data_IF_247790903326
#
_entry.id   IF_247790903326
#
_cell.length_a   1.000
_cell.length_b   1.000
_cell.length_c   1.000
_cell.angle_alpha   90.00
_cell.angle_beta   90.00
_cell.angle_gamma   90.00
#
_symmetry.space_group_name_H-M   'P 1'
#
loop_
_entity.id
_entity.type
_entity.pdbx_description
1 polymer ?
#
# COMPACT_ATOMS: atom_id res chain seq x y z
N UNK A 1 -34.07 2.86 -11.10
CA UNK A 1 -33.81 1.63 -10.42
C UNK A 1 -33.09 1.26 -9.06
N UNK A 2 -33.67 1.09 -8.13
CA UNK A 2 -33.11 1.50 -6.43
C UNK A 2 -31.49 0.95 -6.55
N UNK A 3 -31.32 -0.02 -7.06
CA UNK A 3 -29.75 -0.42 -7.02
C UNK A 3 -29.10 0.46 -7.84
N UNK A 4 -29.67 1.08 -8.71
CA UNK A 4 -28.38 2.48 -9.36
C UNK A 4 -28.46 3.10 -8.76
N UNK A 5 -29.39 3.86 -7.98
CA UNK A 5 -29.36 5.34 -7.39
C UNK A 5 -28.69 5.06 -6.04
N UNK A 6 -28.79 3.87 -5.83
CA UNK A 6 -27.87 3.93 -4.54
C UNK A 6 -26.36 3.51 -4.48
N UNK A 7 -26.20 3.10 -6.00
CA UNK A 7 -24.42 2.62 -6.65
C UNK A 7 -24.18 4.11 -6.88
N UNK A 8 -24.83 5.30 -7.62
CA UNK A 8 -24.38 6.55 -7.59
C UNK A 8 -24.26 7.25 -6.66
N UNK A 9 -25.53 7.11 -5.42
CA UNK A 9 -25.04 7.76 -4.31
C UNK A 9 -23.56 7.59 -3.55
N UNK A 10 -23.70 6.41 -3.61
CA UNK A 10 -22.43 5.69 -2.70
C UNK A 10 -21.07 6.55 -3.67
N UNK A 11 -20.70 6.40 -4.97
CA UNK A 11 -19.76 7.20 -5.83
C UNK A 11 -19.22 8.41 -5.75
N UNK A 12 -20.78 9.38 -5.31
CA UNK A 12 -21.06 11.00 -4.84
C UNK A 12 -20.71 10.72 -3.53
N UNK A 13 -20.51 10.09 -2.29
CA UNK A 13 -20.21 10.20 -0.83
C UNK A 13 -18.49 10.39 -0.99
N UNK A 14 -18.41 11.12 0.44
CA UNK A 14 -17.23 11.21 0.86
C UNK A 14 -16.43 10.32 1.57
N UNK A 15 -16.78 9.25 1.62
CA UNK A 15 -16.38 7.50 1.87
C UNK A 15 -15.28 7.08 1.07
N UNK A 16 -15.30 7.68 -0.31
CA UNK A 16 -14.39 6.95 -1.27
C UNK A 16 -13.17 7.81 -0.80
N UNK A 17 -11.93 7.42 -0.97
CA UNK A 17 -10.85 8.28 -0.81
C UNK A 17 -10.43 9.48 -1.78
N UNK A 18 -11.15 9.23 -2.78
CA UNK A 18 -11.17 10.30 -3.95
C UNK A 18 -11.51 11.50 -3.49
N UNK A 19 -12.86 11.45 -2.58
CA UNK A 19 -13.14 13.08 -2.24
C UNK A 19 -12.37 13.86 -1.34
N UNK A 20 -11.47 13.16 -0.47
CA UNK A 20 -10.62 13.42 0.86
C UNK A 20 -9.15 13.93 0.30
N UNK A 21 -8.63 13.19 -0.66
CA UNK A 21 -7.51 12.91 -1.15
C UNK A 21 -6.99 13.14 -2.56
N UNK A 22 -7.70 14.56 -2.93
CA UNK A 22 -7.91 15.24 -4.56
C UNK A 22 -6.45 14.75 -5.16
N UNK A 23 -5.13 15.15 -4.53
CA UNK A 23 -3.96 15.14 -4.68
C UNK A 23 -3.29 13.47 -5.26
N UNK A 24 -3.72 12.81 -4.83
CA UNK A 24 -3.79 11.60 -5.13
C UNK A 24 -4.83 10.49 -6.22
N UNK A 25 -5.57 11.43 -6.57
CA UNK A 25 -6.66 10.71 -7.28
C UNK A 25 -7.08 11.29 -8.81
N UNK A 26 -6.49 12.73 -8.62
CA UNK A 26 -7.05 14.03 -9.97
C UNK A 26 -6.47 13.54 -10.81
N UNK A 27 -6.83 13.75 -12.14
CA UNK A 27 -6.05 13.50 -13.45
C UNK A 27 -4.80 12.90 -13.28
N UNK A 28 -4.02 12.99 -13.80
CA UNK A 28 -2.21 12.22 -14.03
C UNK A 28 -1.78 11.72 -12.50
N UNK A 29 -2.36 12.42 -11.55
CA UNK A 29 -2.04 12.21 -9.83
C UNK A 29 -2.56 10.74 -9.96
N UNK A 30 -3.49 9.92 -10.40
CA UNK A 30 -3.76 8.64 -10.33
C UNK A 30 -3.09 7.66 -10.64
N UNK A 31 -2.33 8.03 -11.86
CA UNK A 31 -1.11 7.05 -12.47
C UNK A 31 -0.41 6.87 -11.66
N UNK A 32 0.01 8.04 -11.20
CA UNK A 32 1.52 8.86 -10.87
C UNK A 32 1.44 8.26 -9.48
N UNK A 33 0.19 8.09 -8.45
CA UNK A 33 0.20 7.46 -6.98
C UNK A 33 -0.14 6.31 -7.20
N UNK A 34 -0.77 5.75 -8.36
CA UNK A 34 -0.97 4.26 -8.09
C UNK A 34 0.61 3.70 -8.75
N UNK A 35 1.26 4.19 -9.34
CA UNK A 35 2.81 3.88 -9.40
C UNK A 35 3.63 3.84 -8.31
N UNK A 36 3.38 5.24 -7.56
CA UNK A 36 4.40 5.15 -6.57
C UNK A 36 3.83 4.32 -4.98
N UNK A 37 2.72 3.89 -5.40
CA UNK A 37 2.06 2.85 -4.20
C UNK A 37 2.78 1.70 -4.40
N UNK A 38 2.53 1.14 -5.84
CA UNK A 38 3.04 -0.04 -6.01
C UNK A 38 4.21 -0.41 -5.67
N UNK A 39 5.01 0.20 -6.59
CA UNK A 39 6.62 0.61 -5.88
C UNK A 39 7.05 0.72 -4.59
N UNK A 40 6.24 1.42 -3.49
CA UNK A 40 6.67 1.73 -2.48
C UNK A 40 6.16 0.34 -1.48
N UNK A 41 5.28 0.00 -2.03
CA UNK A 41 4.60 -1.32 -1.23
C UNK A 41 5.47 -2.38 -1.40
N UNK A 42 5.94 -2.35 -2.77
CA UNK A 42 7.26 -3.73 -3.19
C UNK A 42 8.12 -3.59 -2.39
N UNK A 43 8.82 -2.35 -2.23
CA UNK A 43 10.34 -2.12 -2.01
C UNK A 43 9.70 -2.30 -0.25
N UNK A 44 8.87 -1.84 0.77
CA UNK A 44 8.63 -2.35 1.59
C UNK A 44 8.39 -3.81 2.34
N UNK A 45 7.80 -4.59 1.07
CA UNK A 45 7.93 -5.79 1.56
C UNK A 45 9.51 -6.68 1.25
N UNK A 46 9.66 -6.25 0.38
CA UNK A 46 11.13 -7.05 -0.24
C UNK A 46 11.69 -6.51 0.82
N UNK A 47 12.47 -5.13 1.00
CA UNK A 47 13.87 -4.85 2.11
C UNK A 47 13.45 -5.16 3.40
N UNK A 48 11.97 -5.71 3.79
CA UNK A 48 11.55 -6.32 4.99
C UNK A 48 12.43 -7.75 5.11
N UNK A 49 12.02 -8.43 4.28
CA UNK A 49 12.20 -9.91 3.70
C UNK A 49 13.89 -10.10 3.90
N UNK A 50 14.48 -8.95 3.10
CA UNK A 50 15.66 -9.17 2.90
C UNK A 50 16.21 -9.15 4.30
N UNK A 51 15.85 -8.01 4.86
CA UNK A 51 16.27 -7.69 6.94
C UNK A 51 16.76 -8.95 7.44
N UNK A 52 15.13 -9.37 7.32
CA UNK A 52 15.10 -10.43 8.02
C UNK A 52 16.01 -11.99 7.79
N UNK A 53 16.28 -12.10 6.34
CA UNK A 53 17.13 -12.95 5.70
C UNK A 53 18.50 -13.19 5.45
N UNK A 54 19.10 -11.56 5.89
CA UNK A 54 20.40 -11.09 5.76
C UNK A 54 21.07 -11.75 6.33
N UNK A 55 21.40 -12.68 7.18
CA UNK A 55 22.24 -13.77 7.80
C UNK A 55 22.42 -15.14 7.09
N UNK A 56 21.06 -15.10 6.52
CA UNK A 56 20.85 -16.57 6.38
C UNK A 56 21.67 -16.71 4.70
N UNK A 57 21.14 -15.26 3.81
CA UNK A 57 21.20 -15.30 2.38
C UNK A 57 22.82 -15.10 2.13
N UNK A 58 23.90 -15.40 3.05
CA UNK A 58 25.17 -14.94 2.70
C UNK A 58 25.53 -16.32 3.40
N UNK A 59 25.18 -17.18 3.37
CA UNK A 59 26.06 -18.53 3.84
C UNK A 59 25.09 -19.61 2.85
N UNK A 60 23.97 -19.07 2.09
CA UNK A 60 23.28 -19.36 0.76
C UNK A 60 23.78 -19.27 -0.30
N UNK A 61 24.14 -20.94 -0.92
CA UNK A 61 24.18 -21.14 -2.39
C UNK A 61 23.17 -20.53 -3.43
N UNK A 62 23.71 -20.43 -4.25
CA UNK A 62 22.80 -19.59 -5.28
C UNK A 62 21.64 -21.02 -5.67
N UNK A 63 21.81 -21.97 -5.72
CA UNK A 63 20.68 -23.03 -6.03
C UNK A 63 19.92 -23.30 -4.59
N UNK A 64 20.48 -23.30 -3.19
CA UNK A 64 19.04 -22.40 -1.89
C UNK A 64 18.56 -21.17 -2.57
N UNK A 65 18.80 -20.06 -2.49
CA UNK A 65 18.39 -19.24 -3.12
C UNK A 65 17.15 -18.93 -4.00
N UNK A 66 17.63 -20.12 -5.04
CA UNK A 66 16.32 -19.90 -5.99
C UNK A 66 15.44 -20.61 -5.38
N UNK A 67 15.65 -21.64 -4.69
CA UNK A 67 14.74 -22.69 -3.95
C UNK A 67 13.76 -22.21 -2.74
N UNK A 68 14.34 -21.47 -2.11
CA UNK A 68 13.84 -21.22 -0.61
C UNK A 68 13.93 -19.98 -0.58
N UNK A 69 14.60 -18.54 -1.43
CA UNK A 69 14.51 -17.40 -0.70
C UNK A 69 13.53 -16.89 -1.95
N UNK A 70 13.66 -17.23 -3.29
CA UNK A 70 12.84 -16.76 -4.46
C UNK A 70 11.63 -17.48 -4.08
N UNK A 71 10.58 -18.60 -3.61
CA UNK A 71 9.36 -18.62 -3.65
C UNK A 71 9.05 -17.29 -2.05
N UNK A 72 9.86 -16.99 -1.48
CA UNK A 72 9.34 -16.34 -0.06
C UNK A 72 9.01 -14.86 -0.72
N UNK A 73 10.27 -14.49 -1.70
CA UNK A 73 10.01 -12.72 -2.73
C UNK A 73 8.49 -13.11 -3.07
N UNK A 74 8.20 -14.15 -3.71
CA UNK A 74 6.86 -13.98 -4.85
C UNK A 74 5.70 -14.28 -3.70
N UNK A 75 5.72 -14.90 -2.33
CA UNK A 75 4.34 -14.59 -1.54
C UNK A 75 4.47 -13.53 -1.18
N UNK A 76 5.74 -12.51 -0.78
CA UNK A 76 5.20 -11.28 -0.66
C UNK A 76 4.85 -10.41 -0.92
N UNK A 77 4.74 -10.26 -2.69
CA UNK A 77 4.15 -9.34 -3.44
C UNK A 77 2.72 -9.60 -3.43
N UNK A 78 2.36 -8.41 -3.76
CA UNK A 78 0.58 -8.08 -3.89
C UNK A 78 0.25 -8.42 -5.33
N UNK A 79 -0.72 -9.38 -5.62
CA UNK A 79 -1.24 -9.44 -7.09
C UNK A 79 -1.34 -8.08 -7.46
N UNK A 80 -1.86 -7.79 -8.92
CA UNK A 80 -2.86 -6.96 -9.30
C UNK A 80 -4.25 -6.42 -8.90
N UNK A 81 -4.94 -7.72 -8.85
CA UNK A 81 -6.51 -7.93 -8.28
C UNK A 81 -6.22 -6.84 -6.74
N UNK A 82 -5.39 -7.52 -5.89
CA UNK A 82 -4.76 -6.59 -4.53
C UNK A 82 -4.38 -5.75 -4.18
N UNK A 83 -3.38 -4.80 -5.24
CA UNK A 83 -3.29 -3.60 -5.70
C UNK A 83 -4.18 -3.07 -6.06
N UNK A 84 -4.75 -2.94 -6.95
CA UNK A 84 -5.88 -2.32 -7.54
C UNK A 84 -6.87 -2.28 -6.10
N UNK A 85 -7.78 -3.37 -5.54
CA UNK A 85 -8.36 -3.16 -4.45
C UNK A 85 -7.86 -2.29 -3.42
N UNK A 86 -7.01 -2.38 -2.85
CA UNK A 86 -5.99 -1.15 -1.83
C UNK A 86 -6.02 0.02 -2.53
N UNK A 87 -5.80 -0.08 -3.83
CA UNK A 87 -5.72 1.94 -4.46
C UNK A 87 -6.91 2.00 -4.46
N UNK A 88 -8.47 1.52 -4.80
CA UNK A 88 -9.39 2.12 -4.27
C UNK A 88 -10.18 2.30 -3.29
N UNK A 89 -10.06 1.59 -2.28
CA UNK A 89 -10.18 1.73 -0.99
C UNK A 89 -9.25 2.19 0.04
N UNK A 90 -8.30 2.52 -0.63
CA UNK A 90 -6.84 3.46 0.46
C UNK A 90 -7.42 2.61 2.17
N UNK A 91 -7.12 1.44 2.32
CA UNK A 91 -7.43 1.19 4.04
C UNK A 91 -6.61 1.96 4.61
N UNK A 92 -6.89 2.29 5.90
CA UNK A 92 -6.39 3.14 7.07
C UNK A 92 -6.02 2.33 8.15
N UNK A 93 -6.41 0.94 8.27
CA UNK A 93 -5.72 0.40 9.09
C UNK A 93 -5.66 -1.04 8.98
N UNK A 94 -5.06 -1.74 10.04
CA UNK A 94 -5.06 -3.46 9.36
C UNK A 94 -6.28 -4.28 9.29
N UNK A 95 -7.16 -3.78 10.00
CA UNK A 95 -8.58 -4.63 9.88
C UNK A 95 -9.23 -4.33 8.55
N UNK A 96 -8.96 -2.64 8.17
CA UNK A 96 -9.51 -2.75 6.41
C UNK A 96 -8.41 -3.43 5.79
N UNK A 97 -7.17 -3.16 5.54
CA UNK A 97 -6.03 -3.88 4.89
C UNK A 97 -6.21 -5.04 4.67
N UNK A 98 -6.36 -6.18 5.45
CA UNK A 98 -7.12 -7.93 5.64
C UNK A 98 -8.10 -8.28 4.89
N UNK A 99 -8.87 -8.21 4.23
CA UNK A 99 -10.19 -8.24 3.29
C UNK A 99 -9.39 -8.41 2.26
N UNK A 100 -8.33 -7.30 1.92
CA UNK A 100 -8.43 -6.94 0.18
C UNK A 100 -6.90 -7.88 -0.28
N UNK A 101 -6.11 -8.56 0.69
CA UNK A 101 -5.35 -9.56 0.27
C UNK A 101 -5.98 -11.03 0.82
N UNK A 102 -5.48 -11.63 0.22
CA UNK A 102 -5.59 -13.25 -0.04
C UNK A 102 -4.74 -13.84 0.91
N UNK A 103 -5.27 -14.08 2.02
CA UNK A 103 -4.48 -15.81 2.70
C UNK A 103 -2.90 -14.65 3.76
N UNK A 104 -3.81 -13.34 3.96
CA UNK A 104 -2.67 -12.20 4.60
C UNK A 104 -1.91 -12.54 5.79
N UNK A 105 -2.50 -13.25 6.66
CA UNK A 105 -1.93 -13.59 7.70
C UNK A 105 -0.50 -14.66 7.29
N UNK A 106 -1.17 -15.67 6.71
CA UNK A 106 0.25 -16.48 5.85
C UNK A 106 1.19 -15.94 5.26
N UNK A 107 0.65 -14.71 4.53
CA UNK A 107 2.10 -14.26 3.66
C UNK A 107 2.48 -12.50 4.36
N UNK A 108 1.81 -12.26 5.88
CA UNK A 108 2.54 -10.94 6.21
C UNK A 108 2.24 -11.37 7.73
N UNK A 109 3.46 -10.87 8.36
CA UNK A 109 3.39 -10.82 9.49
C UNK A 109 2.58 -9.20 9.67
N UNK A 110 2.41 -9.10 11.30
CA UNK A 110 1.49 -8.16 11.78
C UNK A 110 1.91 -6.68 11.51
N UNK A 111 3.45 -6.75 11.58
CA UNK A 111 4.47 -6.03 11.83
C UNK A 111 4.56 -5.05 9.90
N UNK A 112 4.67 -6.26 9.08
CA UNK A 112 4.53 -5.86 7.60
C UNK A 112 3.30 -5.59 6.98
N UNK A 113 1.97 -6.40 7.87
CA UNK A 113 0.64 -5.60 7.63
C UNK A 113 0.73 -3.97 8.02
N UNK A 114 1.10 -3.79 9.03
CA UNK A 114 1.70 -2.09 9.98
C UNK A 114 1.94 -1.79 8.72
N UNK A 115 3.49 -2.01 8.24
CA UNK A 115 4.25 -1.20 7.19
C UNK A 115 3.62 -0.81 5.74
N UNK A 116 2.73 -2.03 5.47
CA UNK A 116 1.93 -2.06 4.00
C UNK A 116 0.44 -0.59 4.46
N UNK A 117 0.36 -0.62 5.49
CA UNK A 117 -1.18 0.37 5.80
C UNK A 117 0.05 2.09 5.72
N UNK A 118 1.24 1.96 6.57
CA UNK A 118 1.76 3.49 6.35
C UNK A 118 2.12 3.48 5.20
N UNK A 119 2.29 2.57 4.42
CA UNK A 119 2.91 2.72 2.69
C UNK A 119 1.35 3.97 1.85
N UNK A 120 0.24 2.98 2.29
CA UNK A 120 -0.56 3.48 1.81
C UNK A 120 -1.15 4.25 2.01
N UNK A 121 -1.57 5.25 3.25
CA UNK A 121 -1.80 5.94 3.96
C UNK A 121 -0.32 7.20 3.72
N UNK A 122 0.69 6.99 2.94
CA UNK A 122 1.44 7.90 2.57
C UNK A 122 1.32 8.50 1.08
N UNK A 123 1.64 7.11 -0.08
CA UNK A 123 0.84 7.23 -1.40
C UNK A 123 -0.41 7.43 -1.65
N UNK A 124 -1.64 7.51 -0.92
CA UNK A 124 -2.93 7.41 -1.62
C UNK A 124 -3.93 8.10 -0.30
N UNK A 125 -3.42 8.34 0.75
CA UNK A 125 -3.86 9.57 1.65
C UNK A 125 -3.19 10.81 1.91
N UNK A 126 -2.37 11.56 1.14
CA UNK A 126 -1.58 12.70 1.19
C UNK A 126 -1.62 13.79 2.05
N UNK A 127 -3.47 14.05 1.69
CA UNK A 127 -4.38 14.94 2.10
C UNK A 127 -4.32 14.89 3.48
N UNK A 128 -5.15 13.77 3.93
CA UNK A 128 -5.78 13.70 5.38
C UNK A 128 -4.33 13.50 6.21
N UNK A 129 -3.17 13.94 5.92
CA UNK A 129 -1.41 14.02 7.12
C UNK A 129 -1.79 15.41 7.13
N UNK A 130 -1.80 15.71 8.54
CA UNK A 130 -1.29 16.70 8.61
C UNK A 130 0.14 17.59 8.35
N UNK A 131 -0.23 18.51 7.44
CA UNK A 131 1.09 19.05 6.60
C UNK A 131 2.02 19.60 8.01
N UNK A 132 2.74 18.85 8.44
CA UNK A 132 3.69 19.91 9.10
C UNK A 132 4.15 20.83 8.12
N UNK A 133 3.31 21.99 8.74
CA UNK A 133 3.59 23.23 8.15
C UNK A 133 5.07 23.39 7.86
N UNK A 134 5.75 23.86 7.11
CA UNK A 134 6.92 24.36 7.28
C UNK A 134 6.96 25.73 7.49
N UNK A 135 7.09 25.84 8.98
CA UNK A 135 7.23 27.15 9.61
C UNK A 135 8.74 28.19 8.79
N UNK A 136 8.00 28.24 7.55
CA UNK A 136 9.63 29.05 7.39
C UNK A 136 9.35 30.38 7.80
N UNK A 137 10.14 31.25 8.87
CA UNK A 137 10.57 32.31 8.96
C UNK A 137 11.15 33.03 7.75
N UNK A 138 10.21 34.36 7.59
CA UNK A 138 10.55 35.29 6.96
C UNK A 138 10.11 36.30 7.71
N UNK A 139 10.24 37.17 8.51
CA UNK A 139 12.15 37.64 8.05
C UNK A 139 12.18 38.64 7.52
N UNK A 140 10.95 40.11 8.18
CA UNK A 140 11.22 41.61 7.78
C UNK A 140 11.23 42.19 9.33
#
# INVERSE_FOLDING_TARGET
MRVLDRTERELKSDKYPYAKNPSAYKDVARSTAFQRFAREAENAMQDSLEAEWKERLQEMTREQIDKEFEPEQEKKCLTEPEMLMIYNHAPETIEMLQPMIEHVEDRFTAEEQQLLVDVIVRTLRPDERPTQSQGNQQGD
#
